data_IF_677074375176
#
_entry.id   IF_677074375176
#
_cell.length_a   1.000
_cell.length_b   1.000
_cell.length_c   1.000
_cell.angle_alpha   90.00
_cell.angle_beta   90.00
_cell.angle_gamma   90.00
#
_symmetry.space_group_name_H-M   'P 1'
#
loop_
_entity.id
_entity.type
_entity.pdbx_description
1 polymer ?
#
# COMPACT_ATOMS: atom_id res chain seq x y z
N UNK A 1 18.11 -4.53 8.05
CA UNK A 1 17.75 -4.16 7.15
C UNK A 1 18.24 -4.27 6.01
N UNK A 2 17.57 -4.82 4.81
CA UNK A 2 17.66 -5.55 3.51
C UNK A 2 17.66 -4.34 2.21
N UNK A 3 17.81 -3.10 2.59
CA UNK A 3 18.32 -2.05 1.27
C UNK A 3 19.30 -1.73 1.30
N UNK A 4 20.45 -2.25 -0.48
CA UNK A 4 21.49 -1.93 -0.59
C UNK A 4 22.12 -0.45 -0.65
N UNK A 5 22.71 0.10 0.40
CA UNK A 5 23.18 1.46 0.19
C UNK A 5 23.57 2.03 -1.18
N UNK A 6 24.19 1.06 -1.69
CA UNK A 6 25.06 1.63 -3.30
C UNK A 6 23.77 1.08 -3.97
N UNK A 7 23.37 -0.54 -3.94
CA UNK A 7 22.15 -0.42 -5.07
C UNK A 7 21.08 0.67 -5.17
N UNK A 8 20.27 0.85 -3.94
CA UNK A 8 19.00 1.07 -3.46
C UNK A 8 18.32 0.23 -3.89
N UNK A 9 18.00 -0.91 -4.29
CA UNK A 9 17.43 -2.46 -4.39
C UNK A 9 17.33 -3.22 -2.97
N UNK A 10 16.85 -4.06 -2.86
CA UNK A 10 16.65 -5.15 -1.94
C UNK A 10 17.40 -6.57 -2.13
N UNK A 11 17.75 -6.75 -1.10
CA UNK A 11 18.56 -8.31 -1.00
C UNK A 11 17.35 -9.26 0.15
N UNK A 12 17.27 -10.46 -0.37
CA UNK A 12 16.33 -11.49 0.02
C UNK A 12 16.21 -11.54 1.40
N UNK A 13 18.42 -11.61 2.13
CA UNK A 13 18.63 -11.95 3.41
C UNK A 13 19.95 -11.43 3.32
N UNK A 14 20.75 -11.11 4.78
CA UNK A 14 22.13 -10.64 4.91
C UNK A 14 23.50 -11.48 3.77
N UNK A 15 24.21 -10.47 3.71
CA UNK A 15 25.22 -11.19 2.66
C UNK A 15 25.03 -11.92 1.20
N UNK A 16 23.88 -11.30 1.11
CA UNK A 16 23.42 -11.93 -0.75
C UNK A 16 22.85 -10.69 -1.54
N UNK A 17 23.15 -10.92 -2.55
CA UNK A 17 22.98 -10.18 -3.85
C UNK A 17 21.78 -9.46 -3.76
N UNK A 18 21.91 -8.37 -4.32
CA UNK A 18 20.28 -7.57 -4.84
C UNK A 18 19.60 -8.17 -5.75
N UNK A 19 18.42 -8.15 -5.62
CA UNK A 19 17.28 -8.69 -6.73
C UNK A 19 15.90 -8.13 -6.59
N UNK A 20 15.82 -7.50 -7.97
CA UNK A 20 14.12 -7.30 -8.08
C UNK A 20 13.45 -7.05 -7.43
N UNK A 21 12.84 -8.90 -7.56
CA UNK A 21 12.17 -9.12 -7.02
C UNK A 21 11.71 -8.81 -5.57
N UNK A 22 13.00 -8.89 -4.34
CA UNK A 22 12.89 -7.95 -3.21
C UNK A 22 12.16 -6.65 -3.07
N UNK A 23 12.04 -5.85 -4.28
CA UNK A 23 11.31 -4.55 -4.11
C UNK A 23 10.47 -5.01 -3.33
N UNK A 24 8.90 -6.07 -3.98
CA UNK A 24 7.51 -6.09 -3.34
C UNK A 24 7.75 -6.92 -1.99
N UNK A 25 8.33 -8.35 -1.91
CA UNK A 25 8.78 -9.22 -1.05
C UNK A 25 9.27 -8.75 0.04
N UNK A 26 10.12 -7.75 0.26
CA UNK A 26 10.67 -6.87 1.02
C UNK A 26 10.09 -5.52 1.36
N UNK A 27 10.19 -4.84 0.59
CA UNK A 27 9.10 -3.32 0.30
C UNK A 27 7.83 -3.02 0.62
N UNK A 28 6.96 -4.64 0.65
CA UNK A 28 5.42 -4.09 0.86
C UNK A 28 5.74 -4.90 2.21
N UNK A 29 6.83 -5.10 3.23
CA UNK A 29 6.36 -5.39 4.61
C UNK A 29 6.46 -4.12 5.35
N UNK A 30 6.62 -2.73 5.09
CA UNK A 30 6.88 -1.70 5.19
C UNK A 30 5.20 -0.70 5.79
N UNK A 31 4.83 -1.09 4.55
CA UNK A 31 3.30 -0.49 4.59
C UNK A 31 2.47 -1.15 5.94
N UNK A 32 2.71 -2.44 5.97
CA UNK A 32 2.08 -3.79 6.49
C UNK A 32 2.26 -3.84 7.83
N UNK A 33 3.87 -2.99 8.37
CA UNK A 33 3.99 -2.63 9.40
C UNK A 33 3.67 -1.75 10.24
N UNK A 34 3.81 -0.60 9.02
CA UNK A 34 2.77 0.46 9.76
C UNK A 34 1.41 0.79 10.13
N UNK A 35 0.83 -0.28 8.97
CA UNK A 35 -0.91 -0.51 9.27
C UNK A 35 -0.55 -1.49 10.79
N UNK A 36 0.16 -2.18 10.88
CA UNK A 36 -0.10 -3.08 12.08
C UNK A 36 0.28 -2.62 13.45
N UNK A 37 0.95 -0.95 13.58
CA UNK A 37 1.71 -0.59 14.31
C UNK A 37 0.77 0.80 14.68
N UNK A 38 0.17 0.97 13.92
CA UNK A 38 -1.14 1.80 14.04
C UNK A 38 -2.39 1.00 14.49
N UNK A 39 -2.71 -0.09 14.46
CA UNK A 39 -3.51 -0.63 15.26
C UNK A 39 -3.39 -0.40 16.85
N UNK A 40 -2.27 -1.21 17.06
CA UNK A 40 -1.38 -1.87 18.57
C UNK A 40 -1.82 -0.51 19.20
N UNK A 41 -2.18 0.67 18.95
CA UNK A 41 -2.50 2.04 19.71
C UNK A 41 -3.83 1.90 20.05
N UNK A 42 -4.64 1.54 19.55
CA UNK A 42 -6.06 1.51 19.88
C UNK A 42 -7.15 0.11 20.80
N UNK A 43 -6.89 0.31 22.12
CA UNK A 43 -7.89 -0.77 22.72
C UNK A 43 -8.94 -0.01 23.03
N UNK A 44 -9.18 1.37 22.62
CA UNK A 44 -10.33 2.13 23.73
C UNK A 44 -10.69 2.96 22.59
N UNK A 45 -10.45 3.11 21.64
CA UNK A 45 -10.99 3.80 20.80
C UNK A 45 -11.82 2.71 19.49
N UNK A 46 -12.68 2.57 19.72
CA UNK A 46 -13.89 1.16 19.39
C UNK A 46 -15.04 1.48 18.65
N UNK A 47 -14.30 2.50 17.66
CA UNK A 47 -15.63 3.00 16.89
C UNK A 47 -15.61 4.25 15.83
N UNK A 48 -14.37 4.34 15.36
CA UNK A 48 -14.36 5.11 13.88
C UNK A 48 -13.17 4.60 12.98
N UNK A 49 -14.34 4.56 11.70
CA UNK A 49 -13.21 4.00 10.77
C UNK A 49 -12.55 4.45 10.38
N UNK A 50 -10.68 3.81 10.40
CA UNK A 50 -9.77 4.86 10.23
C UNK A 50 -9.27 4.75 8.64
N UNK A 51 -10.03 5.67 7.95
CA UNK A 51 -9.88 5.28 6.29
C UNK A 51 -8.14 4.83 5.70
N UNK A 52 -7.29 5.05 6.59
CA UNK A 52 -5.61 4.48 6.61
C UNK A 52 -5.54 3.17 6.95
N UNK A 53 -6.90 2.70 7.33
CA UNK A 53 -6.61 0.92 7.47
C UNK A 53 -7.61 0.11 6.44
N UNK A 54 -6.65 -0.54 5.42
CA UNK A 54 -7.74 -1.04 4.63
C UNK A 54 -9.12 -2.36 5.37
N UNK A 55 -9.92 -2.19 5.12
CA UNK A 55 -11.37 -2.50 5.32
C UNK A 55 -11.07 -4.05 5.70
N UNK A 56 -10.74 -5.26 4.73
CA UNK A 56 -10.84 -6.50 5.59
C UNK A 56 -9.36 -6.58 6.86
N UNK A 57 -8.51 -5.91 7.48
CA UNK A 57 -8.25 -5.80 8.76
C UNK A 57 -8.43 -4.96 9.35
N UNK A 58 -9.96 -3.61 9.00
CA UNK A 58 -10.30 -3.21 10.14
C UNK A 58 -11.64 -4.38 11.04
N UNK A 59 -12.08 -5.53 10.05
CA UNK A 59 -12.65 -6.23 10.83
C UNK A 59 -12.23 -7.61 11.31
N UNK A 60 -10.55 -7.69 11.36
CA UNK A 60 -10.35 -8.86 11.62
C UNK A 60 -10.80 -9.09 13.13
N UNK A 61 -10.91 -8.78 14.31
CA UNK A 61 -11.66 -8.70 15.44
C UNK A 61 -12.76 -9.46 15.57
N UNK A 62 -13.88 -9.40 14.19
CA UNK A 62 -14.77 -10.43 13.97
C UNK A 62 -14.84 -12.10 13.76
N UNK A 63 -13.11 -12.04 13.31
CA UNK A 63 -12.69 -13.53 12.89
C UNK A 63 -12.19 -14.89 13.61
N UNK A 64 -12.55 -14.01 14.93
CA UNK A 64 -12.12 -15.28 15.95
C UNK A 64 -13.20 -15.48 17.08
N UNK A 65 -14.54 -15.74 16.49
CA UNK A 65 -15.49 -15.71 17.19
C UNK A 65 -16.36 -16.05 16.34
N UNK A 66 -16.27 -17.78 16.08
CA UNK A 66 -17.33 -18.53 15.54
C UNK A 66 -19.15 -17.98 16.37
N UNK A 67 -19.83 -17.54 16.22
CA UNK A 67 -21.25 -17.74 16.50
C UNK A 67 -21.44 -16.00 16.60
N UNK A 68 -22.00 -15.46 15.93
CA UNK A 68 -23.91 -15.34 16.22
C UNK A 68 -24.30 -14.23 15.12
N UNK A 69 -25.06 -14.45 14.48
CA UNK A 69 -26.30 -13.78 13.87
C UNK A 69 -26.53 -12.42 14.46
N UNK A 70 -26.23 -11.12 14.04
CA UNK A 70 -27.21 -10.23 13.99
C UNK A 70 -27.82 -9.47 12.68
N UNK A 71 -28.64 -9.87 12.05
CA UNK A 71 -29.54 -8.92 11.10
C UNK A 71 -29.28 -7.53 11.71
N UNK A 72 -29.33 -6.88 10.92
CA UNK A 72 -29.64 -5.17 10.82
C UNK A 72 -29.78 -5.05 9.14
N UNK A 73 -30.84 -4.73 9.07
CA UNK A 73 -31.89 -3.71 8.34
C UNK A 73 -31.50 -2.77 7.95
N UNK A 74 -30.73 -2.12 7.02
CA UNK A 74 -30.12 -0.31 6.59
C UNK A 74 -31.53 0.09 5.78
N UNK A 75 -32.15 0.63 6.22
CA UNK A 75 -33.60 1.64 5.78
C UNK A 75 -32.85 2.73 5.28
N UNK A 76 -33.28 3.74 4.14
CA UNK A 76 -32.98 4.59 3.69
C UNK A 76 -33.11 5.98 4.39
N UNK A 77 -32.35 6.82 4.04
CA UNK A 77 -32.79 8.61 4.40
C UNK A 77 -31.17 9.33 3.34
N UNK A 78 -32.59 10.38 2.60
CA UNK A 78 -31.69 10.55 1.94
C UNK A 78 -31.76 11.84 1.86
N UNK A 79 -30.84 12.43 0.95
CA UNK A 79 -30.66 14.72 1.09
C UNK A 79 -30.16 15.49 1.87
N UNK A 80 -29.92 16.00 0.70
CA UNK A 80 -29.73 17.88 0.93
C UNK A 80 -28.65 18.26 1.67
N UNK A 81 -27.32 18.29 0.70
CA UNK A 81 -27.27 20.20 0.08
C UNK A 81 -26.64 21.60 0.82
N UNK A 82 -25.70 22.37 0.84
CA UNK A 82 -25.43 23.38 0.38
C UNK A 82 -24.83 24.29 1.27
N UNK A 83 -23.25 24.42 1.23
CA UNK A 83 -22.70 25.93 0.23
C UNK A 83 -23.03 26.65 1.71
N UNK A 84 -21.12 27.36 1.71
CA UNK A 84 -21.15 28.89 1.17
C UNK A 84 -19.85 29.03 1.57
N UNK A 85 -18.94 30.07 0.84
CA UNK A 85 -17.71 30.67 0.50
C UNK A 85 -17.25 31.28 2.08
N UNK A 86 -16.08 31.66 2.13
CA UNK A 86 -15.17 33.07 1.73
C UNK A 86 -13.56 32.74 1.81
N UNK A 87 -13.38 33.58 0.91
CA UNK A 87 -11.66 33.44 0.25
C UNK A 87 -10.75 34.51 1.98
N UNK A 88 -9.25 33.82 2.15
CA UNK A 88 -8.37 34.97 2.29
C UNK A 88 -7.05 34.48 2.38
N UNK A 89 -6.32 34.57 1.10
CA UNK A 89 -4.83 34.60 1.12
C UNK A 89 -3.99 35.28 1.65
N UNK A 90 -3.19 34.52 2.59
CA UNK A 90 -1.59 35.07 3.21
C UNK A 90 -0.73 33.95 3.19
N UNK A 91 0.64 33.80 2.17
CA UNK A 91 1.34 33.87 2.17
C UNK A 91 2.69 33.12 3.13
N UNK A 92 2.65 31.89 3.36
CA UNK A 92 4.55 31.49 3.79
C UNK A 92 4.38 31.25 5.00
N UNK A 93 5.37 29.97 5.18
CA UNK A 93 5.85 29.15 6.13
C UNK A 93 5.48 27.96 6.98
N UNK A 94 6.10 27.25 7.16
CA UNK A 94 6.53 25.91 7.81
C UNK A 94 4.65 25.91 8.95
N UNK A 95 4.00 24.76 8.46
CA UNK A 95 2.82 24.21 9.71
C UNK A 95 3.31 22.19 9.18
N UNK A 96 3.75 21.84 9.93
CA UNK A 96 3.74 21.84 11.64
C UNK A 96 2.31 21.16 11.77
N UNK A 97 2.15 19.91 11.11
CA UNK A 97 0.69 19.49 11.31
C UNK A 97 1.19 18.16 13.13
N UNK A 98 0.95 18.75 13.87
CA UNK A 98 0.29 18.26 15.31
C UNK A 98 -0.74 17.58 15.41
N UNK A 99 -1.10 16.33 14.47
CA UNK A 99 -1.78 15.41 15.10
C UNK A 99 -0.88 14.06 16.31
N UNK A 100 -1.33 14.29 17.28
CA UNK A 100 -1.46 13.21 18.03
C UNK A 100 -0.80 12.17 17.65
N UNK A 101 0.07 10.77 18.17
CA UNK A 101 0.90 9.99 18.24
C UNK A 101 1.42 9.36 17.68
N UNK A 102 3.12 10.16 18.15
CA UNK A 102 4.18 10.23 17.39
C UNK A 102 4.65 8.02 17.82
N UNK A 103 4.66 7.53 16.88
CA UNK A 103 5.03 6.01 16.74
C UNK A 103 5.86 6.81 15.17
N UNK A 104 7.09 6.64 15.11
CA UNK A 104 8.03 7.43 13.98
C UNK A 104 7.47 6.10 13.08
N UNK A 105 6.96 6.14 11.46
CA UNK A 105 6.31 5.39 10.56
C UNK A 105 8.02 4.13 10.29
N UNK A 106 8.20 3.30 10.22
CA UNK A 106 9.38 2.77 9.61
C UNK A 106 8.64 2.91 7.85
N UNK A 107 10.60 3.07 7.72
CA UNK A 107 10.32 3.68 6.23
C UNK A 107 11.77 2.69 5.82
N UNK A 108 11.52 3.16 4.45
CA UNK A 108 12.80 2.85 3.12
C UNK A 108 12.96 3.88 2.49
N UNK A 109 14.07 3.56 1.36
CA UNK A 109 14.34 4.99 0.80
C UNK A 109 13.69 4.85 -0.74
N UNK A 110 12.30 5.43 -0.51
CA UNK A 110 11.59 5.15 -2.09
C UNK A 110 12.12 5.48 -3.10
N UNK A 111 12.98 6.84 -2.96
CA UNK A 111 13.30 7.18 -4.08
C UNK A 111 14.45 6.27 -4.98
N UNK A 112 15.77 5.69 -3.60
CA UNK A 112 16.69 4.90 -4.21
C UNK A 112 16.28 3.53 -5.23
N UNK A 113 15.10 3.22 -4.31
CA UNK A 113 14.20 1.68 -5.02
C UNK A 113 13.44 2.24 -6.38
N UNK A 114 13.40 3.18 -6.44
CA UNK A 114 12.75 3.67 -8.12
C UNK A 114 14.01 3.77 -8.78
N UNK A 115 14.69 4.49 -8.69
CA UNK A 115 16.11 4.89 -9.23
C UNK A 115 16.64 3.30 -9.36
N UNK A 116 16.54 2.28 -8.73
CA UNK A 116 16.76 0.54 -8.87
C UNK A 116 15.91 -0.13 -10.01
N UNK A 117 14.74 0.39 -9.57
CA UNK A 117 13.98 -0.36 -10.32
C UNK A 117 14.16 0.28 -11.91
N UNK A 118 14.06 1.29 -12.32
CA UNK A 118 13.69 2.31 -13.70
C UNK A 118 15.19 2.47 -14.38
N UNK A 119 16.51 2.77 -13.63
CA UNK A 119 17.54 2.52 -14.18
C UNK A 119 18.93 1.12 -14.77
N UNK A 120 18.19 0.22 -13.32
CA UNK A 120 19.07 -0.87 -13.36
C UNK A 120 17.99 -2.46 -14.08
N UNK A 121 16.84 -2.47 -13.84
CA UNK A 121 16.15 -3.67 -13.69
C UNK A 121 14.94 -3.63 -15.15
N UNK A 122 15.49 -2.86 -15.42
CA UNK A 122 14.36 -2.35 -17.22
C UNK A 122 15.59 -3.53 -18.01
N UNK A 123 15.05 -3.98 -19.09
CA UNK A 123 15.52 -4.58 -20.33
C UNK A 123 15.18 -3.93 -21.43
N UNK A 124 15.98 -3.88 -22.69
CA UNK A 124 15.79 -2.88 -23.54
C UNK A 124 14.65 -3.59 -24.80
N UNK A 125 14.50 -4.83 -24.49
CA UNK A 125 13.23 -5.79 -25.44
C UNK A 125 12.46 -5.34 -24.33
N UNK A 126 11.95 -4.68 -23.87
CA UNK A 126 10.89 -5.07 -22.68
C UNK A 126 11.15 -5.67 -21.51
N UNK A 127 10.64 -5.62 -20.64
CA UNK A 127 10.42 -6.43 -19.18
C UNK A 127 11.18 -6.07 -18.15
N UNK A 128 10.95 -6.42 -16.70
CA UNK A 128 12.18 -6.15 -15.63
C UNK A 128 12.73 -7.46 -15.72
N UNK A 129 14.06 -7.30 -14.96
CA UNK A 129 15.57 -7.99 -14.96
C UNK A 129 15.63 -8.54 -13.44
N UNK A 130 16.05 -9.59 -12.59
CA UNK A 130 16.40 -9.25 -11.49
C UNK A 130 17.70 -8.27 -10.94
N UNK A 131 18.57 -8.72 -12.11
CA UNK A 131 19.41 -7.27 -12.53
C UNK A 131 20.44 -7.65 -13.31
N UNK A 132 20.76 -6.86 -13.89
CA UNK A 132 22.06 -6.82 -15.02
C UNK A 132 23.19 -8.05 -14.50
N UNK A 133 23.44 -9.06 -15.74
CA UNK A 133 23.10 -8.86 -17.09
C UNK A 133 21.79 -10.19 -17.27
N UNK A 134 21.19 -10.58 -16.38
CA UNK A 134 20.61 -11.50 -15.75
C UNK A 134 18.91 -11.05 -17.03
N UNK A 135 18.69 -12.10 -18.00
CA UNK A 135 17.55 -12.35 -18.64
C UNK A 135 15.79 -11.36 -18.19
N UNK A 136 15.11 -10.91 -18.52
CA UNK A 136 13.86 -10.37 -18.20
C UNK A 136 12.88 -12.12 -17.90
N UNK A 137 11.84 -11.74 -16.97
CA UNK A 137 11.14 -12.96 -17.16
C UNK A 137 10.04 -12.36 -16.59
N UNK A 138 8.35 -12.95 -15.99
CA UNK A 138 6.95 -12.27 -16.06
C UNK A 138 7.38 -12.20 -14.89
N UNK A 139 8.25 -13.13 -13.82
CA UNK A 139 8.04 -13.26 -12.24
C UNK A 139 8.78 -11.86 -11.52
N UNK A 140 10.14 -11.44 -12.53
CA UNK A 140 10.77 -10.11 -12.44
C UNK A 140 9.94 -8.99 -12.78
N UNK A 141 9.19 -8.84 -13.90
CA UNK A 141 8.41 -8.01 -14.19
C UNK A 141 7.29 -7.51 -13.50
N UNK A 142 6.24 -8.38 -12.96
CA UNK A 142 5.29 -9.02 -11.96
C UNK A 142 5.75 -7.94 -10.62
N UNK A 143 7.01 -8.35 -9.97
CA UNK A 143 7.85 -8.11 -8.73
C UNK A 143 8.08 -6.80 -8.54
N UNK A 144 8.89 -6.50 -9.70
CA UNK A 144 9.71 -5.39 -10.00
C UNK A 144 8.40 -3.74 -9.87
N UNK A 145 7.50 -4.18 -10.84
CA UNK A 145 6.47 -2.92 -11.10
C UNK A 145 5.58 -3.22 -9.59
N UNK A 146 5.31 -4.34 -9.24
CA UNK A 146 4.39 -4.21 -7.87
C UNK A 146 5.23 -3.76 -6.68
N UNK A 147 7.10 -3.63 -6.87
CA UNK A 147 7.54 -2.95 -5.76
C UNK A 147 7.77 -1.52 -5.76
N UNK A 148 7.57 -1.05 -7.19
CA UNK A 148 7.79 0.04 -7.64
C UNK A 148 6.45 0.91 -7.73
N UNK A 149 5.03 -0.19 -7.86
CA UNK A 149 3.95 0.86 -6.84
C UNK A 149 4.10 1.08 -5.33
N UNK A 150 4.89 0.00 -4.81
CA UNK A 150 5.09 0.25 -2.92
C UNK A 150 5.83 2.14 -3.12
N UNK A 151 6.83 2.09 -3.77
CA UNK A 151 7.59 2.90 -3.40
C UNK A 151 7.39 4.30 -4.26
N UNK A 152 5.93 4.32 -4.79
CA UNK A 152 5.56 5.82 -5.63
C UNK A 152 4.73 6.06 -4.85
N UNK A 153 3.43 5.21 -3.79
CA UNK A 153 2.50 5.51 -3.31
C UNK A 153 2.76 5.78 -1.63
N UNK A 154 3.72 5.06 -0.80
CA UNK A 154 4.52 4.95 0.23
C UNK A 154 4.84 6.46 0.91
N UNK A 155 5.77 7.30 -0.35
CA UNK A 155 5.85 8.72 0.10
C UNK A 155 5.04 9.70 -1.18
N UNK A 156 4.09 9.48 -1.52
CA UNK A 156 3.33 9.56 -2.63
C UNK A 156 3.97 10.89 -3.78
N UNK A 157 5.24 10.00 -4.37
CA UNK A 157 6.18 10.48 -5.49
C UNK A 157 6.70 9.65 -5.97
N UNK A 158 6.49 9.97 -7.52
CA UNK A 158 6.81 9.72 -8.67
C UNK A 158 8.28 10.23 -9.42
N UNK A 159 9.32 9.28 -9.29
CA UNK A 159 10.70 9.88 -9.88
C UNK A 159 10.37 10.08 -11.52
N UNK A 160 10.97 11.24 -12.23
CA UNK A 160 10.83 11.49 -13.19
C UNK A 160 9.77 11.97 -13.88
N UNK A 161 9.31 11.33 -15.20
CA UNK A 161 7.88 12.15 -15.90
C UNK A 161 6.65 11.15 -15.04
N UNK A 162 6.16 11.93 -14.49
CA UNK A 162 5.07 11.24 -13.97
C UNK A 162 4.06 10.42 -14.87
N UNK A 163 3.49 11.11 -16.26
CA UNK A 163 3.44 10.36 -17.49
C UNK A 163 3.54 8.96 -17.72
N UNK A 164 4.68 8.50 -17.44
CA UNK A 164 5.86 7.55 -18.14
C UNK A 164 5.82 6.38 -16.89
N UNK A 165 6.00 7.08 -15.83
CA UNK A 165 6.81 6.12 -14.68
C UNK A 165 5.67 5.50 -13.78
N UNK A 166 4.33 6.80 -13.84
CA UNK A 166 3.61 5.95 -12.46
C UNK A 166 2.66 5.02 -12.97
N UNK A 167 2.60 3.97 -11.85
CA UNK A 167 2.15 3.13 -12.40
C UNK A 167 0.70 2.58 -10.87
N UNK A 168 -0.25 2.09 -11.20
CA UNK A 168 -1.48 1.69 -10.22
C UNK A 168 -1.00 1.42 -9.00
N UNK A 169 -1.64 1.91 -7.83
CA UNK A 169 -1.48 1.31 -6.36
C UNK A 169 -2.04 -0.03 -6.32
N UNK A 170 -0.98 -0.67 -6.03
CA UNK A 170 -1.32 -2.20 -5.50
C UNK A 170 -1.91 -2.23 -3.64
N UNK A 171 -2.42 -3.07 -2.95
CA UNK A 171 -2.63 -3.78 -2.12
C UNK A 171 -1.36 -4.77 -1.71
N UNK A 172 -0.84 -4.03 -0.86
CA UNK A 172 0.49 -4.55 -0.06
C UNK A 172 0.19 -5.78 0.33
N UNK A 173 -0.89 -6.28 0.78
CA UNK A 173 -1.19 -7.87 1.45
C UNK A 173 -1.43 -8.65 0.22
N UNK A 174 -2.42 -8.56 -0.59
CA UNK A 174 -2.66 -9.41 -1.72
C UNK A 174 -1.61 -8.97 -3.46
N UNK A 175 -1.01 -7.71 -3.17
CA UNK A 175 -0.20 -7.85 -4.67
C UNK A 175 -0.87 -7.86 -5.92
N UNK A 176 -2.51 -7.13 -5.48
CA UNK A 176 -3.23 -6.70 -6.62
C UNK A 176 -3.36 -5.49 -6.40
N UNK A 177 -4.43 -4.22 -7.65
CA UNK A 177 -4.52 -3.09 -7.80
C UNK A 177 -5.65 -3.01 -6.36
N UNK A 178 -5.66 -1.75 -5.56
CA UNK A 178 -6.52 -1.34 -5.09
C UNK A 178 -7.78 -1.29 -5.21
N UNK A 179 -8.16 -0.92 -6.37
CA UNK A 179 -9.15 -1.04 -7.54
C UNK A 179 -10.06 -2.08 -7.73
N UNK A 180 -9.18 -3.34 -8.09
CA UNK A 180 -9.50 -4.57 -8.37
C UNK A 180 -9.85 -5.28 -6.87
N UNK A 181 -9.16 -5.06 -5.95
CA UNK A 181 -9.46 -6.13 -4.77
C UNK A 181 -11.36 -5.13 -4.23
N UNK A 182 -11.27 -3.70 -4.15
CA UNK A 182 -12.51 -3.30 -3.87
C UNK A 182 -13.36 -3.94 -4.69
N UNK A 183 -13.19 -3.89 -5.84
CA UNK A 183 -14.32 -4.73 -6.61
C UNK A 183 -14.81 -6.05 -6.24
N UNK A 184 -13.46 -6.75 -5.79
CA UNK A 184 -13.82 -7.88 -5.68
C UNK A 184 -14.22 -8.13 -3.98
N UNK A 185 -13.82 -7.72 -2.85
CA UNK A 185 -14.94 -7.75 -1.87
C UNK A 185 -16.34 -6.97 -2.01
N UNK A 186 -16.48 -6.76 -3.27
CA UNK A 186 -17.78 -5.94 -2.33
C UNK A 186 -18.88 -6.65 -3.71
N UNK A 187 -18.40 -7.77 -4.87
CA UNK A 187 -18.88 -8.87 -5.52
C UNK A 187 -18.83 -9.58 -4.31
N UNK A 188 -17.84 -10.21 -3.62
CA UNK A 188 -18.04 -11.28 -3.07
C UNK A 188 -19.03 -11.56 -1.51
N UNK A 189 -19.08 -10.28 -1.31
CA UNK A 189 -19.75 -9.58 0.28
C UNK A 189 -21.22 -9.73 -0.39
N UNK A 190 -21.73 -9.52 -1.25
CA UNK A 190 -22.88 -9.66 -1.78
C UNK A 190 -23.42 -11.12 -1.96
N UNK A 191 -22.88 -11.75 -2.02
CA UNK A 191 -22.97 -13.62 -2.02
C UNK A 191 -23.60 -14.02 -0.94
N UNK A 192 -24.42 -15.32 -0.70
CA UNK A 192 -24.63 -15.87 0.42
C UNK A 192 -23.49 -16.68 0.86
N UNK A 193 -23.04 -16.64 2.12
CA UNK A 193 -22.35 -17.36 2.88
C UNK A 193 -22.52 -18.78 2.30
N UNK A 194 -21.77 -19.74 2.08
CA UNK A 194 -21.55 -20.97 1.81
C UNK A 194 -21.79 -21.84 3.01
N UNK A 195 -22.79 -22.11 3.73
CA UNK A 195 -23.02 -22.99 5.27
C UNK A 195 -22.94 -24.01 4.46
N UNK A 196 -21.86 -25.38 4.38
CA UNK A 196 -21.59 -26.72 4.70
C UNK A 196 -23.23 -27.22 4.55
N UNK A 197 -23.50 -28.13 3.97
CA UNK A 197 -24.45 -28.96 3.96
C UNK A 197 -24.35 -30.25 5.03
#
# INVERSE_FOLDING_TARGET
MCQMSYAGGFQGRTHKLVDTCYSFWVGGLFPLINIASSLQKNPNETGKENDSIPFYWQNSKTLTNPTKESNNTITDISDESNNKDKNEEKNADSSNTKTADNVPLVKFHTLQLQKYVLICAQHSSGGIVDKPPKSPDYYHTCYGLSGLSIAQHLDNQVLGDNRRNHVNEIDPLYGISKQKLTDAIAYFHALPRITEK
#
